data_IF_531733800245
#
_entry.id   IF_531733800245
#
_cell.length_a   1.000
_cell.length_b   1.000
_cell.length_c   1.000
_cell.angle_alpha   90.00
_cell.angle_beta   90.00
_cell.angle_gamma   90.00
#
_symmetry.space_group_name_H-M   'P 1'
#
loop_
_entity.id
_entity.type
_entity.pdbx_description
1 polymer ?
#
# COMPACT_ATOMS: atom_id res chain seq x y z
N UNK A 1 -19.11 -33.28 20.21
CA UNK A 1 -19.18 -32.84 19.08
C UNK A 1 -18.20 -31.77 19.09
N UNK A 2 -17.59 -31.67 17.72
CA UNK A 2 -16.33 -31.46 17.51
C UNK A 2 -16.67 -30.13 16.72
N UNK A 3 -15.78 -28.78 17.10
CA UNK A 3 -15.69 -27.94 16.56
C UNK A 3 -13.90 -27.25 16.85
N UNK A 4 -13.49 -27.75 15.59
CA UNK A 4 -11.94 -26.63 15.35
C UNK A 4 -11.83 -25.64 14.60
N UNK A 5 -10.93 -24.86 15.04
CA UNK A 5 -10.61 -24.08 14.63
C UNK A 5 -8.89 -23.35 14.88
N UNK A 6 -7.73 -24.26 14.21
CA UNK A 6 -7.03 -23.77 14.26
C UNK A 6 -6.76 -22.26 13.42
N UNK A 7 -5.72 -21.48 14.34
CA UNK A 7 -5.64 -20.34 13.50
C UNK A 7 -3.63 -20.73 13.56
N UNK A 8 -3.01 -21.12 13.22
CA UNK A 8 -1.69 -21.68 13.00
C UNK A 8 -1.17 -20.09 12.42
N UNK A 9 -0.77 -18.94 13.74
CA UNK A 9 -0.34 -18.20 12.99
C UNK A 9 1.41 -18.45 13.02
N UNK A 10 2.25 -18.64 12.33
CA UNK A 10 3.63 -19.01 12.56
C UNK A 10 4.14 -17.74 12.52
N UNK A 11 5.03 -18.48 13.78
CA UNK A 11 6.09 -17.21 13.70
C UNK A 11 7.20 -17.54 12.68
N UNK A 12 7.34 -16.68 11.80
CA UNK A 12 8.20 -17.11 10.42
C UNK A 12 8.54 -15.66 9.96
N UNK A 13 9.55 -15.49 10.76
CA UNK A 13 10.46 -14.51 9.99
C UNK A 13 10.63 -13.45 9.83
N UNK A 14 9.93 -11.99 10.25
CA UNK A 14 9.74 -11.51 9.90
C UNK A 14 11.00 -10.38 8.95
N UNK A 15 10.89 -10.76 7.99
CA UNK A 15 11.24 -9.81 6.41
C UNK A 15 10.27 -9.27 5.97
N UNK A 16 10.57 -7.61 6.69
CA UNK A 16 9.39 -6.40 6.22
C UNK A 16 8.78 -7.11 4.70
N UNK A 17 7.58 -7.13 4.62
CA UNK A 17 6.63 -7.75 3.35
C UNK A 17 6.87 -5.89 3.03
N UNK A 18 7.74 -5.80 1.81
CA UNK A 18 8.14 -4.44 0.90
C UNK A 18 6.53 -4.33 0.51
N UNK A 19 5.98 -3.50 1.40
CA UNK A 19 4.93 -2.98 1.09
C UNK A 19 4.34 -2.20 -0.05
N UNK A 20 4.00 -3.05 -1.28
CA UNK A 20 3.94 -1.89 -2.41
C UNK A 20 2.68 -1.62 -3.10
N UNK A 21 2.39 -0.56 -3.52
CA UNK A 21 1.24 -0.20 -3.88
C UNK A 21 1.06 0.85 -5.26
N UNK A 22 -0.01 0.51 -5.75
CA UNK A 22 0.00 1.05 -7.04
C UNK A 22 -0.79 2.41 -7.22
N UNK A 23 0.19 3.45 -7.78
CA UNK A 23 0.03 5.01 -8.41
C UNK A 23 -1.27 4.77 -9.45
N UNK A 24 -2.06 5.95 -8.63
CA UNK A 24 -3.84 6.20 -9.63
C UNK A 24 -2.88 6.89 -10.57
N UNK A 25 -2.28 7.47 -10.85
CA UNK A 25 -2.03 8.20 -12.35
C UNK A 25 -1.29 7.34 -13.36
N UNK A 26 -0.24 7.03 -12.91
CA UNK A 26 0.91 6.19 -14.11
C UNK A 26 0.57 4.94 -13.58
N UNK A 27 0.03 4.22 -12.79
CA UNK A 27 -0.58 3.34 -12.95
C UNK A 27 0.91 1.73 -12.89
N UNK A 28 1.99 2.22 -12.28
CA UNK A 28 2.72 1.76 -11.28
C UNK A 28 2.61 1.33 -9.89
N UNK A 29 3.36 0.36 -9.75
CA UNK A 29 3.80 -0.34 -8.51
C UNK A 29 5.14 0.68 -7.88
N UNK A 30 4.64 1.59 -6.60
CA UNK A 30 5.73 1.61 -5.68
C UNK A 30 6.13 1.57 -4.35
N UNK A 31 6.88 1.36 -3.38
CA UNK A 31 6.65 1.00 -2.27
C UNK A 31 6.17 2.31 -1.62
N UNK A 32 5.60 1.78 -0.15
CA UNK A 32 4.79 2.48 0.16
C UNK A 32 5.84 4.23 0.56
N UNK A 33 6.53 4.05 0.92
CA UNK A 33 7.74 4.86 1.49
C UNK A 33 7.78 5.90 0.07
N UNK A 34 7.46 5.73 -1.19
CA UNK A 34 7.34 6.70 -2.63
C UNK A 34 5.58 6.92 -3.09
N UNK A 35 4.68 6.42 -1.79
CA UNK A 35 3.41 7.00 -2.21
C UNK A 35 2.83 8.33 -1.23
N UNK A 36 2.11 8.98 -2.08
CA UNK A 36 1.88 10.43 -1.32
C UNK A 36 0.64 10.19 -1.67
N UNK A 37 -0.25 11.10 -0.63
CA UNK A 37 -1.85 11.61 -0.73
C UNK A 37 -1.76 12.90 -0.79
N UNK A 38 -2.84 12.85 -1.98
CA UNK A 38 -2.97 14.23 -2.39
C UNK A 38 -4.58 14.42 -2.08
N UNK A 39 -4.97 15.63 -1.12
CA UNK A 39 -6.10 16.19 -0.21
C UNK A 39 -7.06 16.99 -0.84
N UNK A 40 -5.62 17.48 -1.71
CA UNK A 40 -6.42 19.03 -2.52
C UNK A 40 -7.86 18.38 -3.68
N UNK A 41 -7.70 16.72 -4.15
CA UNK A 41 -8.85 16.20 -4.75
C UNK A 41 -9.90 15.35 -3.68
N UNK A 42 -11.20 15.69 -4.71
CA UNK A 42 -12.31 14.73 -3.99
C UNK A 42 -12.63 14.09 -4.59
N UNK A 43 -12.76 12.09 -4.74
CA UNK A 43 -11.90 11.26 -3.53
C UNK A 43 -10.11 11.81 -3.53
N UNK A 44 -9.60 11.48 -2.49
CA UNK A 44 -7.85 11.76 -1.73
C UNK A 44 -7.39 10.73 -2.81
N UNK A 45 -6.53 11.45 -3.58
CA UNK A 45 -5.65 10.55 -4.69
C UNK A 45 -4.55 9.71 -4.17
N UNK A 46 -4.34 8.77 -4.26
CA UNK A 46 -3.40 8.17 -3.65
C UNK A 46 -2.10 8.12 -5.09
N UNK A 47 -1.13 8.79 -4.84
CA UNK A 47 -0.12 8.75 -6.12
C UNK A 47 1.23 8.97 -6.10
N UNK A 48 1.97 8.53 -6.70
CA UNK A 48 3.53 8.44 -6.67
C UNK A 48 4.36 10.00 -6.63
N UNK A 49 5.65 10.29 -5.33
CA UNK A 49 5.58 11.92 -5.50
C UNK A 49 6.26 12.04 -6.49
N UNK A 50 6.57 11.34 -7.75
CA UNK A 50 6.66 12.13 -8.93
C UNK A 50 5.23 13.08 -9.39
N UNK A 51 4.29 11.79 -9.39
CA UNK A 51 2.89 12.12 -10.01
C UNK A 51 2.42 13.68 -8.70
N UNK A 52 2.60 13.24 -7.31
CA UNK A 52 2.72 14.61 -6.88
C UNK A 52 2.84 16.13 -7.20
N UNK A 53 4.07 16.10 -7.20
CA UNK A 53 5.17 16.88 -7.57
C UNK A 53 4.44 17.48 -9.22
N UNK A 54 4.42 16.39 -10.32
CA UNK A 54 3.18 17.17 -11.35
C UNK A 54 2.01 17.72 -11.23
N UNK A 55 1.40 17.31 -10.02
CA UNK A 55 -0.14 17.81 -9.48
C UNK A 55 0.40 19.52 -8.92
N UNK A 56 1.81 19.92 -8.16
CA UNK A 56 1.94 20.93 -7.16
C UNK A 56 2.21 22.07 -8.19
#
# INVERSE_FOLDING_TARGET
MTEKKDSSVKTGNKKTQEITFRCQRCETLYPLEDMRSVTRFNPVLIVCKKCEKELR
#
